data_IF_882782328129
#
_entry.id   IF_882782328129
#
_cell.length_a   1.000
_cell.length_b   1.000
_cell.length_c   1.000
_cell.angle_alpha   90.00
_cell.angle_beta   90.00
_cell.angle_gamma   90.00
#
_symmetry.space_group_name_H-M   'P 1'
#
loop_
_entity.id
_entity.type
_entity.pdbx_description
1 polymer ?
#
# COMPACT_ATOMS: atom_id res chain seq x y z
N UNK A 1 -15.15 14.50 28.78
CA UNK A 1 -14.51 14.88 27.74
C UNK A 1 -13.59 14.77 27.16
N UNK A 2 -12.04 13.71 27.01
CA UNK A 2 -11.59 13.43 26.37
C UNK A 2 -12.32 12.15 25.28
N UNK A 3 -13.50 11.65 25.47
CA UNK A 3 -13.99 10.80 24.35
C UNK A 3 -14.15 11.85 23.51
N UNK A 4 -14.76 12.36 23.67
CA UNK A 4 -15.67 13.37 22.73
C UNK A 4 -14.45 14.27 22.00
N UNK A 5 -13.15 15.06 22.75
CA UNK A 5 -12.18 15.46 21.83
C UNK A 5 -12.13 14.53 20.80
N UNK A 6 -11.64 12.79 21.53
CA UNK A 6 -11.56 12.06 19.95
C UNK A 6 -11.95 11.37 19.08
N UNK A 7 -13.35 11.79 19.32
CA UNK A 7 -14.62 11.61 18.00
C UNK A 7 -14.33 12.85 17.30
N UNK A 8 -14.19 14.06 17.93
CA UNK A 8 -13.92 15.64 16.82
C UNK A 8 -12.58 15.27 15.93
N UNK A 9 -11.55 14.65 16.40
CA UNK A 9 -10.43 14.44 15.92
C UNK A 9 -10.69 13.73 14.86
N UNK A 10 -11.27 12.19 14.89
CA UNK A 10 -11.47 11.51 13.82
C UNK A 10 -12.59 11.72 13.01
N UNK A 11 -13.67 12.67 12.94
CA UNK A 11 -14.60 13.35 12.49
C UNK A 11 -13.58 14.38 11.54
N UNK A 12 -12.91 15.35 12.14
CA UNK A 12 -12.33 16.31 11.11
C UNK A 12 -11.00 15.37 10.76
N UNK A 13 -10.11 14.52 11.25
CA UNK A 13 -9.51 13.64 10.43
C UNK A 13 -9.93 12.47 8.81
N UNK A 14 -11.24 12.42 9.08
CA UNK A 14 -11.84 11.59 8.60
C UNK A 14 -12.30 12.31 6.89
N UNK A 15 -12.72 13.67 7.19
CA UNK A 15 -13.05 15.18 6.21
C UNK A 15 -11.78 15.22 5.67
N UNK A 16 -11.00 15.84 6.36
CA UNK A 16 -9.11 16.09 5.67
C UNK A 16 -9.10 15.41 4.58
N UNK A 17 -8.75 13.82 5.08
CA UNK A 17 -8.89 12.79 4.15
C UNK A 17 -9.53 12.75 3.28
N UNK A 18 -10.64 12.80 3.25
CA UNK A 18 -11.59 12.79 1.92
C UNK A 18 -11.31 14.05 0.87
N UNK A 19 -11.65 15.10 1.51
CA UNK A 19 -10.92 16.43 0.81
C UNK A 19 -9.96 16.47 0.18
N UNK A 20 -9.27 16.27 0.95
CA UNK A 20 -7.98 15.89 0.02
C UNK A 20 -7.82 15.15 -1.05
N UNK A 21 -8.38 13.71 -0.98
CA UNK A 21 -8.80 12.68 -2.11
C UNK A 21 -9.84 13.72 -3.25
N UNK A 22 -10.52 14.14 -2.54
CA UNK A 22 -11.50 14.42 -3.79
C UNK A 22 -10.55 15.42 -4.60
N UNK A 23 -9.79 16.55 -4.42
CA UNK A 23 -9.27 17.56 -5.02
C UNK A 23 -7.85 16.98 -5.61
N UNK A 24 -7.19 16.26 -5.37
CA UNK A 24 -5.88 15.73 -6.19
C UNK A 24 -6.64 14.35 -7.23
N UNK A 25 -7.90 13.82 -6.55
CA UNK A 25 -8.40 13.35 -7.72
C UNK A 25 -9.04 13.73 -9.19
N UNK A 26 -9.51 15.15 -8.98
CA UNK A 26 -10.01 16.15 -10.15
C UNK A 26 -8.91 16.44 -10.82
N UNK A 27 -7.43 16.16 -10.27
CA UNK A 27 -6.52 16.28 -11.39
C UNK A 27 -6.07 14.79 -11.78
N UNK A 28 -6.16 14.11 -11.04
CA UNK A 28 -5.61 12.48 -11.35
C UNK A 28 -5.83 11.88 -11.79
N UNK A 29 -7.62 11.94 -12.11
CA UNK A 29 -8.56 11.35 -13.16
C UNK A 29 -8.32 11.49 -14.40
N UNK A 30 -7.83 12.64 -14.55
CA UNK A 30 -8.32 13.03 -16.63
C UNK A 30 -6.76 12.70 -16.65
N UNK A 31 -5.60 12.83 -16.16
CA UNK A 31 -4.22 12.67 -16.31
C UNK A 31 -4.16 10.81 -16.79
N UNK A 32 -5.03 10.53 -15.62
CA UNK A 32 -4.98 8.94 -16.21
C UNK A 32 -5.61 8.21 -17.14
N UNK A 33 -6.70 9.17 -17.64
CA UNK A 33 -7.80 8.89 -18.92
C UNK A 33 -6.58 9.33 -19.91
N UNK A 34 -6.04 10.39 -20.32
CA UNK A 34 -5.31 10.91 -20.73
C UNK A 34 -3.92 9.46 -20.96
N UNK A 35 -3.33 9.40 -19.84
CA UNK A 35 -2.40 7.93 -19.91
C UNK A 35 -2.92 7.11 -20.38
N UNK A 36 -4.12 6.25 -20.07
CA UNK A 36 -4.55 5.17 -20.95
C UNK A 36 -4.64 5.19 -22.79
N UNK A 37 -5.06 6.32 -22.80
CA UNK A 37 -5.71 6.44 -24.34
C UNK A 37 -4.36 7.28 -25.72
N UNK A 38 -2.86 7.09 -24.71
CA UNK A 38 -1.89 7.52 -25.54
C UNK A 38 -1.16 6.04 -26.02
N UNK A 39 -1.05 6.14 -27.09
CA UNK A 39 -0.43 5.01 -27.43
C UNK A 39 1.43 4.57 -27.49
N UNK A 40 2.04 6.12 -27.20
CA UNK A 40 3.63 6.16 -26.70
C UNK A 40 3.90 5.70 -25.97
N UNK A 41 4.90 4.46 -25.74
CA UNK A 41 5.29 4.51 -24.12
C UNK A 41 5.85 5.43 -23.25
N UNK A 42 6.74 6.47 -24.19
CA UNK A 42 7.45 8.13 -23.77
C UNK A 42 6.48 8.59 -23.23
N UNK A 43 5.55 9.03 -23.85
CA UNK A 43 4.29 9.94 -23.33
C UNK A 43 3.27 9.73 -21.86
N UNK A 44 2.95 8.32 -22.14
CA UNK A 44 2.81 7.13 -20.89
C UNK A 44 3.96 7.14 -19.63
N UNK A 45 4.95 7.55 -20.13
CA UNK A 45 5.72 7.34 -18.49
C UNK A 45 6.04 8.26 -18.17
N UNK A 46 5.65 9.73 -19.09
CA UNK A 46 5.42 11.06 -18.50
C UNK A 46 4.44 11.59 -18.06
N UNK A 47 3.56 11.39 -18.45
CA UNK A 47 1.83 11.30 -17.39
C UNK A 47 2.12 10.65 -16.34
N UNK A 48 2.71 9.10 -16.18
CA UNK A 48 2.95 8.24 -15.17
C UNK A 48 3.88 9.12 -14.56
N UNK A 49 4.89 9.24 -14.01
CA UNK A 49 5.83 10.54 -13.64
C UNK A 49 4.94 11.70 -12.92
N UNK A 50 4.09 12.03 -13.50
CA UNK A 50 3.32 13.14 -13.21
C UNK A 50 2.70 12.88 -11.91
N UNK A 51 1.63 11.96 -12.66
CA UNK A 51 0.54 11.53 -11.75
C UNK A 51 0.90 10.04 -10.19
N UNK A 52 2.20 10.23 -10.43
CA UNK A 52 3.16 9.59 -8.98
C UNK A 52 3.38 11.11 -7.93
N UNK A 53 3.96 12.07 -8.98
CA UNK A 53 3.75 13.44 -8.10
C UNK A 53 2.66 13.56 -7.27
N UNK A 54 1.35 13.76 -7.91
CA UNK A 54 0.58 14.45 -7.00
C UNK A 54 0.48 12.72 -6.06
N UNK A 55 0.46 11.23 -6.43
CA UNK A 55 0.32 10.62 -5.41
C UNK A 55 1.17 11.30 -4.34
N UNK A 56 2.24 11.37 -4.46
CA UNK A 56 3.07 11.92 -3.24
C UNK A 56 2.80 12.65 -2.60
N UNK A 57 2.29 13.90 -3.36
CA UNK A 57 1.71 15.03 -2.67
C UNK A 57 0.52 14.16 -1.65
N UNK A 58 -0.35 13.55 -2.29
CA UNK A 58 -1.41 13.23 -1.15
C UNK A 58 -0.82 12.52 -0.49
N UNK A 59 0.30 11.70 -0.23
CA UNK A 59 0.53 11.41 0.89
C UNK A 59 1.39 11.99 1.97
N UNK A 60 2.05 13.56 1.44
CA UNK A 60 2.32 14.25 2.25
C UNK A 60 1.67 15.15 2.95
N UNK A 61 0.26 15.44 2.67
CA UNK A 61 -0.67 15.85 2.84
C UNK A 61 -1.16 15.16 3.74
N UNK A 62 -1.39 14.16 3.55
CA UNK A 62 -2.14 13.12 4.64
C UNK A 62 -0.95 13.20 6.00
N UNK A 63 0.08 12.48 5.57
CA UNK A 63 1.11 11.95 6.67
C UNK A 63 1.20 13.44 7.75
N UNK A 64 1.22 15.24 6.71
CA UNK A 64 1.53 15.81 7.77
C UNK A 64 0.03 16.31 8.87
N UNK A 65 -1.40 15.93 8.57
CA UNK A 65 -2.31 16.65 9.11
C UNK A 65 -2.26 15.05 10.23
N UNK A 66 -2.26 14.09 10.08
CA UNK A 66 -1.96 12.46 10.74
C UNK A 66 -1.16 13.02 12.02
N UNK A 67 -0.09 14.05 11.78
CA UNK A 67 1.70 14.30 12.82
C UNK A 67 0.79 14.99 13.43
N UNK A 68 0.12 16.13 13.18
CA UNK A 68 -0.28 17.29 13.62
C UNK A 68 -1.42 17.31 14.67
N UNK A 69 -2.44 16.36 14.07
CA UNK A 69 -3.80 16.05 14.94
C UNK A 69 -3.21 14.94 16.08
N UNK A 70 -3.34 13.97 15.40
CA UNK A 70 -2.54 13.09 16.66
C UNK A 70 -1.39 12.46 17.40
N UNK A 71 -0.77 13.46 17.11
CA UNK A 71 0.43 13.53 17.39
C UNK A 71 1.30 12.65 17.48
N UNK A 72 1.84 10.69 16.77
CA UNK A 72 1.97 10.19 17.25
C UNK A 72 3.59 10.03 17.43
N UNK A 73 4.04 9.17 18.36
CA UNK A 73 5.19 8.68 19.03
C UNK A 73 5.61 8.22 17.94
N UNK A 74 6.61 8.57 16.85
CA UNK A 74 7.33 7.73 15.91
C UNK A 74 9.10 7.40 16.03
N UNK A 75 9.41 6.60 16.34
CA UNK A 75 10.72 5.67 16.52
C UNK A 75 10.78 5.20 15.25
N UNK A 76 12.28 5.76 14.55
CA UNK A 76 12.12 5.15 13.32
C UNK A 76 13.53 4.38 13.36
N UNK A 77 14.10 3.03 13.22
CA UNK A 77 15.45 2.74 13.26
C UNK A 77 15.56 2.05 11.79
N UNK A 78 17.12 2.55 11.11
CA UNK A 78 17.15 1.83 9.56
C UNK A 78 16.67 2.89 8.52
N UNK A 79 15.95 3.88 9.55
CA UNK A 79 15.86 4.87 8.02
C UNK A 79 16.47 5.68 7.07
N UNK A 80 17.90 5.28 7.53
CA UNK A 80 18.82 6.39 6.75
C UNK A 80 19.29 5.34 5.66
N UNK A 81 18.43 3.85 5.43
CA UNK A 81 18.88 3.10 4.48
C UNK A 81 17.67 3.32 3.43
N UNK A 82 16.75 3.95 3.79
CA UNK A 82 15.28 4.51 2.65
C UNK A 82 15.87 5.53 1.57
N UNK A 83 16.88 5.46 0.47
CA UNK A 83 17.21 6.13 -0.36
C UNK A 83 17.44 5.64 -1.22
N UNK A 84 16.74 6.26 -2.59
CA UNK A 84 17.54 6.14 -3.76
C UNK A 84 16.84 5.69 -4.75
N UNK A 85 16.51 5.91 -6.20
CA UNK A 85 15.72 5.33 -6.92
C UNK A 85 16.13 4.31 -7.56
N UNK A 86 15.83 3.42 -6.92
CA UNK A 86 16.07 1.73 -7.01
C UNK A 86 14.83 1.15 -7.74
N UNK A 87 14.74 -0.18 -8.04
CA UNK A 87 13.32 -1.13 -8.13
C UNK A 87 13.31 -1.87 -6.77
N UNK A 88 12.76 -1.75 -5.99
CA UNK A 88 12.19 -2.28 -4.64
C UNK A 88 11.52 -3.32 -4.44
N UNK A 89 11.80 -4.38 -3.41
CA UNK A 89 10.26 -5.26 -2.83
C UNK A 89 10.46 -4.95 -1.69
N UNK A 90 9.23 -4.32 -1.45
CA UNK A 90 9.27 -3.95 0.28
C UNK A 90 8.29 -4.71 0.90
N UNK A 91 8.01 -5.08 2.32
CA UNK A 91 7.47 -6.30 3.02
C UNK A 91 7.02 -5.23 3.93
N UNK A 92 6.15 -5.94 5.32
CA UNK A 92 5.68 -5.49 6.42
C UNK A 92 4.89 -6.66 7.01
N UNK A 93 4.64 -6.40 8.09
CA UNK A 93 3.47 -7.13 8.86
C UNK A 93 2.80 -6.03 8.78
N UNK A 94 1.25 -7.04 9.56
CA UNK A 94 -0.42 -5.87 9.29
C UNK A 94 -0.68 -5.88 10.69
N UNK A 95 -1.07 -5.18 11.16
CA UNK A 95 -1.69 -5.21 12.43
C UNK A 95 -3.03 -4.23 12.45
N UNK A 96 -3.17 -3.05 11.67
CA UNK A 96 -4.03 -1.62 11.66
C UNK A 96 -4.20 -1.36 10.11
N UNK A 97 -5.21 -0.78 10.25
CA UNK A 97 -5.19 0.09 9.12
C UNK A 97 -4.36 1.19 8.99
N UNK A 98 -3.75 1.62 10.32
CA UNK A 98 -2.94 3.05 10.65
C UNK A 98 -1.67 2.48 10.12
N UNK A 99 -1.29 1.45 9.38
CA UNK A 99 -0.58 0.87 9.02
C UNK A 99 0.28 1.42 7.64
N UNK A 100 -0.36 1.48 7.01
CA UNK A 100 -0.42 2.08 5.54
C UNK A 100 0.10 3.52 5.39
N UNK A 101 -1.06 4.25 6.49
CA UNK A 101 0.00 6.23 6.68
C UNK A 101 1.27 5.95 7.44
N UNK A 102 1.87 4.91 8.01
CA UNK A 102 2.65 4.91 8.71
C UNK A 102 3.77 4.27 7.34
N UNK A 103 3.53 3.52 7.24
CA UNK A 103 4.44 3.03 5.62
C UNK A 103 4.60 3.74 4.60
N UNK A 104 3.23 4.66 3.99
CA UNK A 104 3.56 5.67 3.35
C UNK A 104 4.62 6.90 4.16
N UNK A 105 4.26 7.48 5.17
CA UNK A 105 4.92 8.51 6.10
C UNK A 105 6.42 7.85 6.11
N UNK A 106 6.92 7.16 6.36
CA UNK A 106 7.95 6.90 6.38
C UNK A 106 8.87 6.36 4.92
N UNK A 107 8.69 5.89 3.88
CA UNK A 107 9.01 5.75 2.70
C UNK A 107 8.69 7.23 1.54
N UNK A 108 7.67 7.96 1.95
CA UNK A 108 6.99 9.07 0.79
C UNK A 108 8.84 9.92 0.17
N UNK A 109 9.00 10.10 -0.80
CA UNK A 109 10.07 10.74 -1.18
C UNK A 109 11.57 10.66 -1.34
N UNK A 110 11.53 9.19 -0.10
CA UNK A 110 12.95 8.34 -0.02
C UNK A 110 13.27 7.60 -0.60
N UNK A 111 11.93 6.30 -1.22
CA UNK A 111 12.00 5.92 -2.05
C UNK A 111 11.35 5.70 -3.31
N UNK A 112 10.99 4.66 -4.07
CA UNK A 112 9.67 5.04 -5.15
C UNK A 112 8.72 5.17 -4.97
N UNK A 113 7.55 6.08 -5.44
CA UNK A 113 6.22 5.37 -4.87
C UNK A 113 5.77 3.81 -4.59
N UNK A 114 5.29 3.11 -2.95
CA UNK A 114 4.65 2.23 -3.03
C UNK A 114 3.67 1.61 -4.09
N UNK A 115 3.81 0.66 -5.04
CA UNK A 115 2.66 -0.44 -5.36
C UNK A 115 2.04 -1.14 -4.49
N UNK A 116 1.06 -1.41 -3.83
CA UNK A 116 -0.03 -1.88 -3.15
C UNK A 116 -0.73 -2.78 -3.96
N UNK A 117 -0.33 -4.20 -3.70
CA UNK A 117 -1.07 -5.45 -4.39
C UNK A 117 -2.75 -5.07 -3.49
N UNK A 118 -3.39 -4.69 -4.60
CA UNK A 118 -4.75 -4.29 -4.38
C UNK A 118 -5.90 -5.61 -4.62
N UNK A 119 -7.06 -5.70 -3.77
CA UNK A 119 -8.24 -6.10 -4.34
C UNK A 119 -8.88 -5.55 -5.47
N UNK A 120 -8.82 -6.89 -6.22
CA UNK A 120 -10.03 -6.11 -7.56
C UNK A 120 -11.20 -5.36 -7.22
N UNK A 121 -12.14 -6.03 -6.47
CA UNK A 121 -12.97 -5.40 -6.21
C UNK A 121 -12.99 -3.77 -5.50
N UNK A 122 -12.02 -3.91 -4.82
CA UNK A 122 -11.45 -2.48 -4.48
C UNK A 122 -11.45 -1.32 -5.87
N UNK A 123 -11.23 -1.90 -6.82
CA UNK A 123 -11.32 -0.94 -8.16
C UNK A 123 -12.67 0.25 -8.50
N UNK A 124 -13.70 -0.94 -7.64
CA UNK A 124 -15.59 -0.36 -7.86
C UNK A 124 -15.54 0.62 -6.65
N UNK A 125 -14.56 0.83 -5.50
CA UNK A 125 -14.96 2.03 -4.52
C UNK A 125 -14.72 3.74 -5.31
N UNK A 126 -16.01 4.25 -5.39
CA UNK A 126 -15.75 5.57 -5.98
C UNK A 126 -14.75 6.54 -5.76
N UNK A 127 -13.91 6.97 -6.50
CA UNK A 127 -12.71 7.63 -7.26
C UNK A 127 -11.38 7.56 -6.34
N UNK A 128 -11.73 6.75 -5.06
CA UNK A 128 -10.17 6.17 -4.85
C UNK A 128 -9.72 4.44 -5.65
N UNK A 129 -10.63 4.17 -6.32
CA UNK A 129 -10.17 2.66 -7.11
C UNK A 129 -9.67 3.65 -8.33
N UNK A 130 -10.51 4.82 -8.87
CA UNK A 130 -9.87 5.07 -10.11
C UNK A 130 -8.45 5.55 -9.64
N UNK A 131 -7.85 6.26 -8.70
CA UNK A 131 -7.04 7.23 -8.47
C UNK A 131 -6.16 5.76 -8.64
N UNK A 132 -6.17 4.57 -7.98
CA UNK A 132 -5.27 3.62 -8.00
C UNK A 132 -5.11 2.89 -9.25
N UNK A 133 -6.08 2.63 -10.01
CA UNK A 133 -5.48 2.67 -11.57
C UNK A 133 -4.93 3.52 -11.95
N UNK A 134 -5.23 4.98 -11.80
CA UNK A 134 -4.19 5.70 -12.94
C UNK A 134 -2.83 5.81 -12.22
N UNK A 135 -2.85 5.39 -10.63
CA UNK A 135 -0.96 5.05 -10.07
C UNK A 135 -0.84 3.51 -10.53
N UNK A 136 -1.26 3.05 -11.45
CA UNK A 136 -0.72 1.76 -12.23
C UNK A 136 -0.71 0.79 -10.73
N UNK A 137 -1.21 0.95 -9.69
CA UNK A 137 -1.49 0.01 -8.66
C UNK A 137 -2.20 -1.50 -9.13
N UNK A 138 -1.02 -2.51 -8.80
CA UNK A 138 -1.70 -4.07 -8.95
C UNK A 138 -2.70 -4.65 -8.05
N UNK A 139 -4.06 -4.52 -9.31
CA UNK A 139 -5.08 -5.38 -9.06
C UNK A 139 -5.21 -6.83 -8.64
N UNK A 140 -5.14 -7.69 -8.07
CA UNK A 140 -5.16 -8.93 -7.08
C UNK A 140 -6.97 -9.59 -7.76
N UNK A 141 -6.92 -10.10 -8.87
CA UNK A 141 -8.40 -10.99 -8.07
C UNK A 141 -8.02 -12.21 -7.86
N UNK A 142 -8.36 -12.91 -6.35
CA UNK A 142 -7.99 -14.09 -5.93
C UNK A 142 -9.20 -14.95 -5.92
N UNK A 143 -9.15 -16.13 -7.10
CA UNK A 143 -9.92 -17.13 -6.83
C UNK A 143 -10.09 -18.55 -5.63
N UNK A 144 -11.32 -18.60 -5.21
CA UNK A 144 -11.39 -19.56 -4.57
C UNK A 144 -11.00 -20.74 -5.18
N UNK A 145 -10.63 -22.33 -3.72
CA UNK A 145 -10.35 -23.25 -4.69
C UNK A 145 -12.30 -23.71 -4.81
N UNK A 146 -12.89 -23.46 -4.33
CA UNK A 146 -14.06 -23.74 -4.90
C UNK A 146 -15.04 -23.05 -5.87
N UNK A 147 -14.37 -21.97 -6.65
CA UNK A 147 -14.50 -21.17 -7.92
C UNK A 147 -13.54 -21.88 -8.89
N UNK A 148 -12.16 -22.09 -8.98
CA UNK A 148 -11.26 -23.13 -9.41
C UNK A 148 -11.72 -24.41 -9.75
N UNK A 149 -12.75 -25.10 -9.04
CA UNK A 149 -13.23 -27.07 -8.88
C UNK A 149 -14.67 -26.44 -9.89
N UNK A 150 -15.05 -25.19 -9.53
CA UNK A 150 -16.74 -24.97 -10.44
C UNK A 150 -16.10 -24.51 -12.05
N UNK A 151 -15.16 -23.74 -12.48
CA UNK A 151 -14.44 -23.15 -13.27
C UNK A 151 -13.23 -23.53 -13.79
N UNK A 152 -12.47 -24.68 -13.94
CA UNK A 152 -11.08 -24.99 -14.03
C UNK A 152 -10.10 -23.90 -15.30
N UNK A 153 -10.74 -23.78 -16.07
CA UNK A 153 -9.87 -22.45 -16.34
C UNK A 153 -9.59 -21.57 -15.82
N UNK A 154 -9.88 -21.16 -14.86
CA UNK A 154 -9.90 -20.13 -13.66
C UNK A 154 -8.85 -20.30 -13.13
N UNK A 155 -7.87 -21.18 -13.13
CA UNK A 155 -6.50 -21.49 -12.68
C UNK A 155 -5.41 -20.96 -13.36
N UNK A 156 -4.43 -20.51 -12.34
CA UNK A 156 -3.58 -19.28 -13.38
C UNK A 156 -3.97 -18.28 -14.25
N UNK A 157 -5.44 -17.74 -13.71
CA UNK A 157 -5.41 -16.59 -14.61
C UNK A 157 -5.03 -15.24 -13.95
N UNK A 158 -5.36 -15.69 -12.18
CA UNK A 158 -4.63 -14.34 -11.62
C UNK A 158 -3.21 -14.38 -11.83
N UNK A 159 -2.85 -15.04 -11.87
CA UNK A 159 -1.28 -14.76 -12.44
C UNK A 159 -1.22 -14.42 -13.39
N UNK A 160 -1.45 -15.08 -14.79
CA UNK A 160 -1.66 -14.23 -15.81
C UNK A 160 -1.80 -12.80 -15.65
N UNK A 161 -2.73 -11.93 -15.15
CA UNK A 161 -3.32 -10.90 -15.16
C UNK A 161 -2.52 -10.09 -14.65
N UNK A 162 -1.77 -10.57 -13.07
CA UNK A 162 -1.33 -9.86 -12.25
C UNK A 162 0.02 -10.17 -13.14
N UNK A 163 1.26 -10.89 -14.15
CA UNK A 163 1.91 -10.80 -15.06
C UNK A 163 1.88 -9.41 -15.88
N UNK A 164 1.10 -9.06 -16.23
CA UNK A 164 0.73 -8.24 -17.24
C UNK A 164 0.74 -6.76 -16.64
N UNK A 165 0.24 -7.19 -15.42
CA UNK A 165 -0.08 -5.25 -14.53
C UNK A 165 1.40 -5.07 -14.00
N UNK A 166 2.39 -5.57 -13.88
CA UNK A 166 3.47 -5.62 -13.90
C UNK A 166 5.13 -5.49 -14.44
N UNK A 167 4.48 -5.98 -15.76
CA UNK A 167 5.43 -5.50 -17.33
C UNK A 167 5.60 -4.01 -16.94
N UNK A 168 4.84 -3.26 -16.54
CA UNK A 168 5.28 -1.75 -17.57
C UNK A 168 6.37 -1.43 -16.07
N UNK A 169 6.26 -1.91 -15.02
CA UNK A 169 7.69 -1.57 -13.93
C UNK A 169 9.00 -1.89 -14.39
N UNK A 170 8.85 -2.21 -15.55
CA UNK A 170 10.50 -2.78 -15.87
C UNK A 170 10.94 -0.99 -16.69
N UNK A 171 9.91 0.12 -17.01
CA UNK A 171 9.96 1.25 -17.43
C UNK A 171 10.66 1.98 -16.70
N UNK A 172 10.62 2.41 -15.27
CA UNK A 172 10.86 3.27 -14.61
C UNK A 172 10.78 2.76 -12.69
N UNK A 173 11.84 3.44 -12.20
CA UNK A 173 11.78 2.89 -10.54
C UNK A 173 10.59 2.69 -9.71
N UNK A 174 10.38 1.47 -9.43
CA UNK A 174 8.93 1.51 -9.00
C UNK A 174 9.30 0.55 -7.15
N UNK A 175 8.55 1.16 -6.22
CA UNK A 175 8.89 -0.10 -4.79
C UNK A 175 7.50 -0.73 -4.85
N UNK A 176 7.41 -1.83 -4.96
CA UNK A 176 6.57 -3.12 -4.87
C UNK A 176 6.16 -3.26 -3.80
N UNK A 177 5.32 -3.64 -2.90
CA UNK A 177 4.62 -3.56 -1.39
C UNK A 177 3.64 -4.80 -1.37
N UNK A 178 3.68 -5.53 -0.35
CA UNK A 178 2.95 -6.47 0.33
C UNK A 178 3.11 -6.34 1.69
N UNK A 179 2.14 -6.66 2.34
CA UNK A 179 1.59 -7.16 3.42
C UNK A 179 2.14 -8.74 3.59
N UNK A 180 3.64 -8.97 4.19
CA UNK A 180 4.06 -10.61 3.87
C UNK A 180 2.36 -11.09 4.66
N UNK A 181 1.67 -10.81 5.31
CA UNK A 181 0.41 -11.99 5.94
C UNK A 181 -0.68 -11.91 5.23
N UNK A 182 -0.79 -10.99 4.22
CA UNK A 182 -1.99 -11.13 3.12
C UNK A 182 -3.08 -10.22 3.56
N UNK A 183 -3.24 -9.97 5.25
CA UNK A 183 -4.85 -9.41 6.07
C UNK A 183 -4.02 -9.17 7.19
N UNK A 184 -4.96 -8.34 8.28
CA UNK A 184 -4.41 -7.86 8.98
C UNK A 184 -4.62 -9.18 10.36
N UNK A 185 -3.55 -8.93 10.97
CA UNK A 185 -3.34 -10.00 12.12
C UNK A 185 -4.56 -9.49 13.13
N UNK A 186 -5.17 -10.96 13.47
CA UNK A 186 -5.97 -11.20 14.77
C UNK A 186 -5.77 -12.40 15.53
N UNK A 187 -6.15 -12.38 16.61
CA UNK A 187 -6.13 -13.15 17.64
C UNK A 187 -6.83 -14.78 17.01
N UNK A 188 -7.77 -14.11 16.63
CA UNK A 188 -8.67 -15.70 15.66
C UNK A 188 -7.72 -16.01 14.88
N UNK A 189 -7.49 -15.08 13.69
CA UNK A 189 -7.18 -16.05 12.23
C UNK A 189 -5.18 -16.27 13.06
N UNK A 190 -4.86 -15.82 13.69
CA UNK A 190 -3.47 -16.48 14.29
C UNK A 190 -3.92 -18.00 14.66
N UNK A 191 -5.01 -18.06 15.76
CA UNK A 191 -5.35 -19.48 16.36
C UNK A 191 -5.99 -20.54 15.01
N UNK A 192 -6.64 -20.61 14.22
CA UNK A 192 -6.89 -21.24 12.99
C UNK A 192 -5.79 -21.32 11.82
N UNK A 193 -4.59 -20.39 12.17
CA UNK A 193 -3.58 -20.73 11.02
C UNK A 193 -2.81 -21.21 11.44
N UNK A 194 -2.51 -21.52 13.60
CA UNK A 194 -2.00 -22.27 14.10
C UNK A 194 -0.14 -21.77 13.51
N UNK A 195 -0.15 -20.24 13.69
CA UNK A 195 0.83 -19.84 13.47
C UNK A 195 2.06 -20.41 14.73
N UNK A 196 3.10 -20.52 14.11
CA UNK A 196 3.95 -20.60 14.97
C UNK A 196 4.77 -18.95 15.43
N UNK A 197 4.48 -18.08 14.30
CA UNK A 197 5.33 -17.04 15.30
C UNK A 197 4.24 -16.17 16.59
N UNK A 198 4.74 -15.34 16.90
CA UNK A 198 3.96 -15.20 18.35
C UNK A 198 3.05 -14.31 18.31
N UNK A 199 3.08 -13.16 17.04
CA UNK A 199 2.54 -12.08 16.91
C UNK A 199 2.49 -11.60 15.78
N UNK A 200 2.63 -12.04 14.42
CA UNK A 200 2.33 -12.35 13.04
C UNK A 200 1.61 -13.99 12.72
N UNK A 201 1.04 -13.79 10.94
CA UNK A 201 -0.10 -14.95 10.68
C UNK A 201 1.05 -15.48 9.75
N UNK A 202 0.90 -16.57 9.77
CA UNK A 202 1.61 -17.33 8.14
C UNK A 202 1.79 -16.54 6.90
N UNK A 203 3.27 -16.21 6.88
CA UNK A 203 3.37 -15.68 5.35
C UNK A 203 2.46 -15.93 4.18
N UNK A 204 2.45 -15.68 3.37
CA UNK A 204 1.87 -15.71 2.35
C UNK A 204 2.44 -15.25 0.76
N UNK A 205 3.67 -16.12 0.58
CA UNK A 205 4.65 -15.88 -0.49
C UNK A 205 4.29 -15.59 -2.29
N UNK A 206 2.97 -16.05 -2.05
CA UNK A 206 2.95 -15.59 -4.03
C UNK A 206 2.46 -14.41 -4.13
N UNK A 207 2.64 -13.12 -3.79
CA UNK A 207 2.44 -11.78 -4.11
C UNK A 207 4.13 -11.81 -4.48
N UNK A 208 4.94 -11.98 -3.51
CA UNK A 208 6.44 -11.57 -3.48
C UNK A 208 7.03 -12.46 -4.39
N UNK A 209 6.19 -13.25 -4.46
CA UNK A 209 7.30 -14.64 -5.58
C UNK A 209 6.63 -14.02 -6.83
N UNK A 210 5.99 -13.50 -7.28
CA UNK A 210 5.51 -13.39 -8.45
C UNK A 210 6.00 -11.73 -8.81
N UNK A 211 6.02 -10.95 -8.00
CA UNK A 211 6.61 -9.66 -8.01
C UNK A 211 8.47 -9.93 -8.24
N UNK A 212 9.24 -11.07 -8.13
CA UNK A 212 10.34 -11.01 -8.42
C UNK A 212 10.54 -11.84 -9.68
N UNK A 213 9.99 -12.74 -9.74
CA UNK A 213 9.29 -13.59 -11.10
C UNK A 213 9.49 -12.80 -12.46
N UNK A 214 8.84 -11.45 -12.31
CA UNK A 214 8.31 -10.90 -13.55
C UNK A 214 9.15 -9.57 -13.22
N UNK A 215 9.51 -8.63 -12.47
CA UNK A 215 10.39 -7.21 -12.61
C UNK A 215 11.43 -7.55 -11.87
N UNK A 216 12.42 -8.20 -13.41
CA UNK A 216 13.90 -8.42 -13.25
C UNK A 216 14.70 -7.32 -12.56
N UNK A 217 14.49 -6.36 -12.41
CA UNK A 217 14.91 -4.99 -12.20
C UNK A 217 15.01 -4.65 -10.75
N UNK A 218 13.82 -5.44 -9.88
CA UNK A 218 14.38 -5.71 -8.48
C UNK A 218 15.49 -6.34 -8.12
N UNK A 219 16.51 -5.24 -7.05
CA UNK A 219 17.38 -5.50 -6.62
C UNK A 219 17.69 -5.68 -5.22
N UNK A 220 16.87 -5.08 -4.50
CA UNK A 220 16.65 -4.72 -3.20
C UNK A 220 15.61 -4.98 -2.74
N UNK A 221 16.11 -4.98 -1.51
CA UNK A 221 14.57 -6.21 -0.68
C UNK A 221 14.68 -4.73 1.09
N UNK A 222 13.21 -3.96 1.06
CA UNK A 222 12.64 -3.33 2.58
C UNK A 222 12.31 -4.49 2.73
N UNK A 223 12.48 -4.67 4.46
CA UNK A 223 11.62 -5.18 5.39
C UNK A 223 11.25 -4.50 6.57
N UNK A 224 10.36 -4.09 6.77
CA UNK A 224 9.35 -2.78 7.50
C UNK A 224 8.82 -3.77 8.54
N UNK A 225 9.52 -3.72 9.91
CA UNK A 225 8.45 -4.27 10.99
C UNK A 225 8.41 -3.38 11.92
N UNK A 226 6.23 -2.71 12.15
CA UNK A 226 5.58 -1.99 12.57
C UNK A 226 5.33 -2.61 13.93
N UNK A 227 5.98 -1.92 14.69
CA UNK A 227 5.47 -2.22 16.23
C UNK A 227 4.79 -0.96 16.57
N UNK A 228 3.18 -1.73 16.87
CA UNK A 228 2.10 -0.44 17.02
C UNK A 228 2.14 -0.77 18.29
N UNK A 229 2.40 0.51 19.29
CA UNK A 229 1.89 0.09 20.99
C UNK A 229 0.97 1.40 20.98
N UNK A 230 -0.12 0.62 21.35
CA UNK A 230 -1.32 1.38 21.59
C UNK A 230 -0.87 2.29 23.23
N UNK A 231 -0.52 3.40 22.92
CA UNK A 231 -0.38 4.50 23.60
C UNK A 231 -1.73 4.89 24.35
N UNK A 232 -2.55 3.85 25.14
CA UNK A 232 -3.67 3.97 25.46
C UNK A 232 -3.49 4.82 27.22
N UNK A 233 -2.45 4.27 27.80
CA UNK A 233 -1.66 5.05 29.25
C UNK A 233 -0.13 4.66 28.78
N UNK A 234 0.30 5.48 29.93
CA UNK A 234 1.62 6.28 30.22
C UNK A 234 2.23 4.50 30.76
N UNK A 235 3.26 4.18 30.27
CA UNK A 235 3.93 2.69 30.84
C UNK A 235 4.79 3.34 31.62
N UNK A 236 3.73 3.11 33.05
CA UNK A 236 5.32 3.60 33.97
C UNK A 236 6.22 2.48 33.83
N UNK A 237 7.50 3.43 33.89
CA UNK A 237 8.69 2.19 33.74
C UNK A 237 8.94 1.70 35.17
N UNK A 238 8.72 0.84 35.31
CA UNK A 238 8.95 -0.01 36.98
C UNK A 238 10.46 -0.80 36.66
N UNK A 239 11.12 0.55 37.55
CA UNK A 239 13.01 0.64 38.00
C UNK A 239 12.80 -0.49 38.18
#
# INVERSE_FOLDING_TARGET
>A
MIKLKNIFIGILSSLILVTNTLILAVLMIPLGVIKFLLPLKTLRASFTRIIIKIGELWISVNSSWVIYLHKPHIEITGGEYLNGESWFLSTSNHQSAADIFIVQYITNKKIPMLKFFIKYELIYVPVIGICWWALDMPFLKRYTQKQIKKNPKLKGRDYKKMKKSLEHYSLHPVSIFSYAEGTRFTKKKHSLQESEYANLLKPKEGGLAIALSNVNKIKELIDITLSLIHISEPTRRIT
#
